data_IF_727580158584
#
_entry.id   IF_727580158584
#
_cell.length_a   1.000
_cell.length_b   1.000
_cell.length_c   1.000
_cell.angle_alpha   90.00
_cell.angle_beta   90.00
_cell.angle_gamma   90.00
#
_symmetry.space_group_name_H-M   'P 1'
#
loop_
_entity.id
_entity.type
_entity.pdbx_description
1 polymer ?
#
# COMPACT_ATOMS: atom_id res chain seq x y z
N UNK A 1 -39.20 -7.75 -66.34
CA UNK A 1 -39.15 -8.92 -65.53
C UNK A 1 -37.48 -8.30 -65.28
N UNK A 2 -37.40 -7.40 -63.90
CA UNK A 2 -36.46 -6.88 -63.39
C UNK A 2 -36.02 -7.17 -62.40
N UNK A 3 -34.73 -7.90 -62.03
CA UNK A 3 -34.25 -8.19 -60.88
C UNK A 3 -34.01 -7.09 -60.09
N UNK A 4 -34.49 -6.79 -58.71
CA UNK A 4 -33.62 -6.53 -57.78
C UNK A 4 -32.32 -6.90 -56.96
N UNK A 5 -31.38 -6.43 -57.03
CA UNK A 5 -30.36 -6.83 -56.58
C UNK A 5 -30.14 -5.81 -55.22
N UNK A 6 -31.14 -6.53 -54.12
CA UNK A 6 -30.58 -5.69 -52.58
C UNK A 6 -29.01 -5.86 -52.12
N UNK A 7 -28.60 -4.70 -51.88
CA UNK A 7 -26.92 -4.44 -51.64
C UNK A 7 -27.26 -4.61 -50.07
N UNK A 8 -26.78 -5.90 -49.32
CA UNK A 8 -26.39 -6.13 -47.96
C UNK A 8 -25.47 -5.13 -47.79
N UNK A 9 -25.62 -3.90 -46.73
CA UNK A 9 -24.38 -3.25 -46.20
C UNK A 9 -24.53 -3.62 -44.79
N UNK A 10 -23.08 -4.25 -44.73
CA UNK A 10 -22.50 -5.11 -43.46
C UNK A 10 -22.08 -4.11 -42.96
N UNK A 11 -22.97 -3.59 -41.68
CA UNK A 11 -21.99 -2.61 -40.51
C UNK A 11 -21.19 -3.41 -39.81
N UNK A 12 -20.05 -2.97 -40.06
CA UNK A 12 -18.51 -3.32 -38.90
C UNK A 12 -18.96 -2.72 -38.05
N UNK A 13 -19.38 -2.93 -36.65
CA UNK A 13 -18.81 -2.30 -35.39
C UNK A 13 -17.24 -2.86 -35.36
N UNK A 14 -16.85 -1.57 -35.05
CA UNK A 14 -15.53 -1.39 -34.43
C UNK A 14 -15.54 -1.18 -32.70
N UNK A 15 -15.81 -2.81 -32.72
CA UNK A 15 -15.23 -2.76 -30.67
C UNK A 15 -13.82 -1.82 -31.02
N UNK A 16 -13.31 -0.81 -30.54
CA UNK A 16 -12.67 -0.49 -30.10
C UNK A 16 -12.09 -1.51 -28.71
N UNK A 17 -11.36 -2.51 -28.58
CA UNK A 17 -10.87 -3.05 -27.47
C UNK A 17 -10.03 -1.78 -26.71
N UNK A 18 -10.55 -0.65 -25.60
CA UNK A 18 -9.63 0.17 -24.66
C UNK A 18 -8.80 -0.76 -23.83
N UNK A 19 -7.57 -0.82 -24.56
CA UNK A 19 -6.41 -1.39 -23.38
C UNK A 19 -6.55 -1.28 -22.38
N UNK A 20 -6.18 -2.08 -21.27
CA UNK A 20 -6.47 -1.72 -19.98
C UNK A 20 -5.04 -1.02 -20.10
N UNK A 21 -4.57 0.36 -19.52
CA UNK A 21 -3.10 0.66 -18.93
C UNK A 21 -2.80 -0.09 -18.08
N UNK A 22 -1.34 -0.54 -18.84
CA UNK A 22 -0.88 -1.35 -17.28
C UNK A 22 -0.31 -0.01 -16.75
N UNK A 23 -0.28 -0.83 -15.36
CA UNK A 23 0.19 0.34 -14.13
C UNK A 23 1.62 0.24 -13.93
N UNK A 24 2.32 1.06 -14.23
CA UNK A 24 3.46 1.03 -13.37
C UNK A 24 3.80 0.10 -12.02
N UNK A 25 4.88 -0.59 -11.34
CA UNK A 25 4.61 -1.42 -10.85
C UNK A 25 4.95 -0.20 -9.34
N UNK A 26 4.42 -1.10 -8.78
CA UNK A 26 5.10 0.06 -7.37
C UNK A 26 6.21 -0.05 -6.59
N UNK A 27 7.03 0.69 -6.31
CA UNK A 27 8.01 0.80 -5.53
C UNK A 27 7.96 2.23 -4.64
N UNK A 28 8.46 1.06 -3.64
CA UNK A 28 8.73 2.26 -2.17
C UNK A 28 9.37 3.31 -2.56
N UNK A 29 10.22 3.13 -2.75
CA UNK A 29 11.20 3.82 -2.85
C UNK A 29 10.65 5.42 -3.43
N UNK A 30 9.92 5.28 -4.54
CA UNK A 30 9.61 6.40 -5.00
C UNK A 30 8.47 7.09 -4.24
N UNK A 31 8.03 6.99 -2.92
CA UNK A 31 7.33 7.39 -1.88
C UNK A 31 8.50 7.72 -0.77
N UNK A 32 9.12 8.87 -0.79
CA UNK A 32 10.46 9.23 0.17
C UNK A 32 9.86 9.63 1.27
N UNK A 33 9.86 8.79 2.37
CA UNK A 33 9.18 8.97 3.43
C UNK A 33 10.20 9.39 4.60
N UNK A 34 9.53 9.67 5.99
CA UNK A 34 10.10 9.78 7.36
C UNK A 34 10.84 11.30 6.90
N UNK A 35 10.27 12.52 5.91
CA UNK A 35 11.37 13.33 6.22
C UNK A 35 11.47 14.92 7.01
N UNK A 36 12.70 15.41 7.59
CA UNK A 36 12.46 16.35 8.56
C UNK A 36 12.05 17.39 7.62
N UNK A 37 10.63 17.93 7.57
CA UNK A 37 10.67 19.13 6.42
C UNK A 37 11.04 20.69 7.30
N UNK A 38 10.90 20.78 8.17
CA UNK A 38 11.43 21.79 8.90
C UNK A 38 12.40 22.18 9.28
N UNK A 39 12.96 21.28 9.26
CA UNK A 39 14.63 21.30 9.93
C UNK A 39 14.62 21.23 11.08
N UNK A 40 13.84 20.49 12.15
CA UNK A 40 14.10 21.00 13.67
C UNK A 40 14.32 19.72 13.84
N UNK A 41 15.11 18.77 13.45
CA UNK A 41 15.59 17.45 13.87
C UNK A 41 14.91 16.34 13.48
N UNK A 42 13.25 16.63 13.78
CA UNK A 42 12.41 15.49 14.09
C UNK A 42 11.54 15.40 12.59
N UNK A 43 11.57 13.64 11.87
CA UNK A 43 10.82 13.56 11.01
C UNK A 43 9.39 13.33 11.52
N UNK A 44 8.81 12.83 9.98
CA UNK A 44 7.31 12.91 10.09
C UNK A 44 6.92 11.68 11.46
N UNK A 45 7.83 10.58 11.46
CA UNK A 45 7.51 9.70 12.01
C UNK A 45 7.87 10.05 13.88
N UNK A 46 8.40 11.07 13.73
CA UNK A 46 8.44 11.54 15.61
C UNK A 46 7.55 12.41 15.66
N UNK A 47 7.72 13.43 14.76
CA UNK A 47 6.02 14.34 14.28
C UNK A 47 5.01 13.55 14.85
N UNK A 48 4.46 12.92 14.54
CA UNK A 48 3.62 12.03 14.91
C UNK A 48 3.24 11.54 16.22
N UNK A 49 4.52 10.30 16.79
CA UNK A 49 4.64 10.62 18.27
C UNK A 49 4.59 11.68 19.20
N UNK A 50 5.24 12.48 18.89
CA UNK A 50 5.15 13.62 19.77
C UNK A 50 3.62 14.40 19.96
N UNK A 51 2.70 14.36 18.46
CA UNK A 51 1.29 15.15 18.64
C UNK A 51 0.17 13.77 19.07
N UNK A 52 0.45 12.86 19.10
CA UNK A 52 -0.18 11.66 19.49
C UNK A 52 0.25 10.96 21.02
N UNK A 53 0.83 11.66 21.78
CA UNK A 53 1.07 10.96 23.04
C UNK A 53 -0.01 12.10 24.07
N UNK A 54 -0.47 11.06 24.76
CA UNK A 54 -1.11 11.60 26.05
C UNK A 54 -0.13 12.40 26.92
N UNK A 55 0.70 12.03 26.96
CA UNK A 55 1.41 12.90 28.12
C UNK A 55 3.06 13.35 27.57
N UNK A 56 3.52 14.14 28.07
CA UNK A 56 4.93 14.67 27.72
C UNK A 56 5.56 13.13 27.15
N UNK A 57 6.70 13.44 25.82
CA UNK A 57 7.42 12.91 25.65
C UNK A 57 8.48 12.77 25.99
N UNK A 58 9.31 11.79 25.81
CA UNK A 58 10.67 11.55 26.63
C UNK A 58 11.81 11.49 25.40
N UNK A 59 12.82 12.03 25.21
CA UNK A 59 13.71 12.24 24.07
C UNK A 59 15.15 11.50 24.61
N UNK A 60 15.75 10.25 23.53
CA UNK A 60 16.55 9.90 23.70
C UNK A 60 17.85 10.94 24.06
N UNK A 61 18.01 12.11 23.22
CA UNK A 61 19.13 13.18 24.05
C UNK A 61 18.24 14.86 24.15
N UNK A 62 19.20 15.24 25.36
CA UNK A 62 18.49 16.56 24.72
C UNK A 62 18.51 17.55 24.03
N UNK A 63 18.69 17.03 22.67
CA UNK A 63 18.62 17.55 21.31
C UNK A 63 17.09 17.71 20.93
N UNK A 64 16.18 16.83 21.13
CA UNK A 64 14.96 16.20 21.07
C UNK A 64 14.46 16.08 19.98
N UNK A 65 15.53 15.45 19.21
CA UNK A 65 15.44 14.52 17.70
C UNK A 65 14.64 13.38 17.99
N UNK A 66 14.43 12.77 18.90
CA UNK A 66 14.21 11.40 18.85
C UNK A 66 13.12 10.60 20.26
N UNK A 67 11.96 10.40 20.03
CA UNK A 67 11.31 9.74 20.60
C UNK A 67 11.55 8.47 21.30
N UNK A 68 11.73 8.39 22.50
CA UNK A 68 12.26 7.14 23.28
C UNK A 68 10.64 6.50 23.81
N UNK A 69 9.49 7.27 24.92
CA UNK A 69 8.43 7.19 25.44
C UNK A 69 7.62 8.23 25.83
N UNK A 70 6.41 7.38 25.66
CA UNK A 70 5.61 8.42 25.86
C UNK A 70 3.90 7.93 26.10
N UNK A 71 3.22 8.54 26.00
CA UNK A 71 2.12 7.51 26.01
C UNK A 71 0.60 7.24 24.64
N UNK A 72 0.71 6.17 24.65
CA UNK A 72 0.01 6.90 22.76
C UNK A 72 -1.19 5.17 23.45
N UNK A 73 -2.56 5.55 23.12
CA UNK A 73 -3.80 4.77 22.59
C UNK A 73 -3.47 4.15 21.77
N UNK A 74 -3.20 2.77 20.93
CA UNK A 74 -3.12 2.50 19.60
C UNK A 74 -4.26 2.00 19.49
N UNK A 75 -4.94 2.23 18.40
CA UNK A 75 -6.40 2.00 18.19
C UNK A 75 -6.37 1.03 17.35
N UNK A 76 -5.44 0.25 16.84
CA UNK A 76 -5.75 -0.96 16.26
C UNK A 76 -6.06 -2.08 17.25
N UNK A 77 -5.14 -2.29 18.38
CA UNK A 77 -5.18 -3.32 19.67
C UNK A 77 -6.34 -2.86 20.56
N UNK A 78 -6.61 -1.33 20.88
CA UNK A 78 -7.11 -0.62 21.61
C UNK A 78 -6.42 -0.80 23.30
N UNK A 79 -4.82 -0.88 22.81
CA UNK A 79 -4.06 -1.13 24.42
C UNK A 79 -3.17 0.46 24.42
N UNK A 80 -2.77 0.82 25.65
CA UNK A 80 -2.08 1.83 26.09
C UNK A 80 -0.76 1.11 25.78
N UNK A 81 0.62 2.44 24.95
CA UNK A 81 2.08 1.86 25.10
C UNK A 81 2.34 3.35 25.47
N UNK A 82 3.51 2.65 26.23
CA UNK A 82 4.38 3.75 26.53
C UNK A 82 5.85 4.07 25.92
N UNK A 83 6.55 2.70 25.60
CA UNK A 83 7.73 2.19 24.68
C UNK A 83 7.44 2.42 23.10
N UNK A 84 8.51 3.81 22.46
CA UNK A 84 8.28 4.09 21.09
C UNK A 84 8.86 3.21 20.46
N UNK A 85 9.32 2.12 20.69
CA UNK A 85 9.91 0.98 19.79
C UNK A 85 9.18 -0.07 19.84
N UNK A 86 7.90 -0.01 20.28
CA UNK A 86 6.50 -1.06 20.56
C UNK A 86 5.75 -0.79 19.42
N UNK A 87 6.05 0.86 18.85
CA UNK A 87 5.06 1.24 17.88
C UNK A 87 5.42 1.74 16.23
N UNK A 88 4.90 1.29 15.48
CA UNK A 88 5.03 1.65 14.44
C UNK A 88 4.20 3.50 13.72
N UNK A 89 4.33 4.15 12.95
CA UNK A 89 4.13 5.00 12.18
C UNK A 89 3.38 3.82 11.03
N UNK A 90 1.66 3.82 10.93
CA UNK A 90 1.35 3.23 9.67
C UNK A 90 0.57 4.34 8.80
N UNK A 91 0.76 4.11 7.44
CA UNK A 91 0.44 5.25 6.34
C UNK A 91 -1.02 4.41 6.72
N UNK A 92 -2.75 4.99 7.30
CA UNK A 92 -3.83 4.15 7.24
C UNK A 92 -4.01 3.73 5.73
N UNK A 93 -4.17 4.37 4.51
CA UNK A 93 -3.91 3.76 3.39
C UNK A 93 -2.68 3.60 2.92
N UNK A 94 -2.20 2.34 3.10
CA UNK A 94 -0.59 2.00 2.55
C UNK A 94 -0.34 2.32 0.91
N UNK A 95 1.07 2.78 1.67
CA UNK A 95 1.79 3.30 -0.02
C UNK A 95 1.64 2.62 -1.14
N UNK A 96 1.52 1.02 -1.15
CA UNK A 96 0.92 0.50 -2.51
C UNK A 96 -0.25 0.34 -2.73
N UNK A 97 -1.43 0.80 -1.70
CA UNK A 97 -2.75 0.32 -1.79
C UNK A 97 -2.74 1.99 -2.59
N UNK A 98 -2.10 3.06 -1.85
CA UNK A 98 -2.48 4.62 -2.25
C UNK A 98 -1.86 3.87 -3.79
N UNK A 99 -1.02 3.65 -4.29
CA UNK A 99 -0.29 3.70 -5.68
C UNK A 99 -1.04 2.68 -6.55
N UNK A 100 -1.72 1.70 -6.25
CA UNK A 100 -2.42 0.83 -7.07
C UNK A 100 -4.16 1.90 -7.17
N UNK A 101 -4.50 2.38 -6.41
CA UNK A 101 -5.55 3.16 -6.15
C UNK A 101 -5.46 4.60 -6.92
N UNK A 102 -4.17 5.04 -7.73
CA UNK A 102 -3.88 5.84 -9.04
C UNK A 102 -2.49 7.12 -8.46
N UNK A 103 -2.50 6.46 -7.57
CA UNK A 103 -0.89 7.55 -7.00
C UNK A 103 0.30 7.13 -7.70
N UNK A 104 0.20 5.68 -8.82
CA UNK A 104 1.28 5.77 -9.60
C UNK A 104 0.60 6.92 -10.56
N UNK A 105 -0.47 7.69 -10.67
CA UNK A 105 0.24 8.93 -11.58
C UNK A 105 0.48 10.25 -10.81
N UNK A 106 1.08 9.99 -9.89
CA UNK A 106 1.50 11.21 -9.19
C UNK A 106 3.10 11.20 -9.32
N UNK A 107 3.31 12.91 -9.28
CA UNK A 107 4.90 13.10 -9.68
C UNK A 107 5.75 12.82 -7.91
N UNK A 108 6.48 12.92 -8.09
CA UNK A 108 7.54 12.76 -6.95
C UNK A 108 7.12 13.38 -5.77
N UNK A 109 6.83 14.40 -5.83
CA UNK A 109 6.50 15.36 -4.97
C UNK A 109 5.30 15.12 -4.28
N UNK A 110 4.40 14.99 -4.83
CA UNK A 110 2.97 13.83 -4.80
C UNK A 110 3.26 13.00 -3.89
N UNK A 111 3.93 12.14 -4.49
CA UNK A 111 4.22 10.88 -3.92
C UNK A 111 4.61 11.36 -2.00
N UNK A 112 5.96 12.05 -2.16
CA UNK A 112 6.31 12.39 -0.92
C UNK A 112 5.42 13.14 0.03
N UNK A 113 5.02 13.73 -0.91
CA UNK A 113 4.35 14.51 -0.09
C UNK A 113 2.84 13.81 0.76
N UNK A 114 2.52 12.94 0.04
CA UNK A 114 1.29 11.54 0.67
C UNK A 114 2.35 10.98 1.43
N UNK A 115 3.47 10.65 1.37
CA UNK A 115 4.17 9.90 2.72
C UNK A 115 4.40 10.28 3.82
N UNK A 116 4.45 11.67 3.89
CA UNK A 116 4.34 12.33 5.08
C UNK A 116 3.16 13.63 5.42
N UNK A 117 2.10 13.33 5.25
CA UNK A 117 0.87 13.93 5.59
C UNK A 117 0.68 14.13 7.00
N UNK A 118 1.33 15.23 7.33
CA UNK A 118 0.85 15.46 8.36
C UNK A 118 0.14 16.38 9.36
N UNK A 119 -0.79 16.85 7.93
CA UNK A 119 -1.82 17.84 7.40
C UNK A 119 -2.88 17.09 8.32
N UNK A 120 -3.50 15.79 8.21
CA UNK A 120 -4.40 14.88 8.63
C UNK A 120 -4.00 13.74 9.41
N UNK A 121 -4.59 13.94 10.96
CA UNK A 121 -4.17 12.98 11.95
C UNK A 121 -4.65 12.10 11.63
N UNK A 122 -5.49 11.30 10.34
CA UNK A 122 -5.79 10.56 10.00
C UNK A 122 -4.84 9.50 9.06
N UNK A 123 -3.90 10.00 8.25
CA UNK A 123 -3.21 9.83 7.46
C UNK A 123 -1.85 9.08 7.81
N UNK A 124 -1.37 9.40 8.95
CA UNK A 124 0.00 8.75 9.38
C UNK A 124 -0.68 8.66 11.11
N UNK A 125 -0.54 7.20 11.39
CA UNK A 125 -0.94 7.17 13.15
C UNK A 125 0.08 6.35 13.73
N UNK A 126 0.08 6.39 14.78
CA UNK A 126 1.10 5.52 15.98
C UNK A 126 0.58 4.22 16.00
N UNK A 127 0.30 2.83 15.66
CA UNK A 127 -0.07 1.30 16.13
C UNK A 127 0.87 0.43 16.20
N UNK A 128 0.61 -0.69 17.41
CA UNK A 128 0.68 -1.73 17.39
C UNK A 128 1.72 -2.20 16.43
N UNK A 129 3.48 -2.18 16.61
CA UNK A 129 4.25 -2.64 15.70
C UNK A 129 3.80 -3.98 14.63
N UNK A 130 3.68 -4.78 15.98
CA UNK A 130 2.89 -6.60 15.07
C UNK A 130 1.81 -6.15 14.55
N UNK A 131 0.66 -5.72 14.96
CA UNK A 131 -0.19 -5.17 14.19
C UNK A 131 0.01 -4.93 12.58
N UNK A 132 0.53 -3.35 12.28
CA UNK A 132 1.16 -2.62 11.16
C UNK A 132 1.66 -4.06 10.72
N UNK A 133 2.42 -4.55 10.68
CA UNK A 133 3.00 -5.90 10.15
C UNK A 133 1.94 -6.62 9.14
N UNK A 134 1.22 -7.00 10.31
CA UNK A 134 -0.10 -7.84 9.81
C UNK A 134 -0.35 -7.77 8.45
N UNK A 135 -1.00 -6.22 8.82
CA UNK A 135 -1.87 -4.95 7.85
C UNK A 135 -1.23 -5.31 6.65
N UNK A 136 0.28 -4.74 6.61
CA UNK A 136 0.98 -4.52 5.32
C UNK A 136 0.21 -3.80 4.42
N UNK A 137 0.21 -4.50 2.97
CA UNK A 137 -0.17 -3.13 2.18
C UNK A 137 -1.58 -3.73 1.49
N UNK A 138 -2.33 -4.40 2.95
CA UNK A 138 -3.97 -5.06 2.41
C UNK A 138 -5.00 -3.62 2.69
N UNK A 139 -5.83 -3.81 1.82
CA UNK A 139 -7.15 -2.77 2.05
C UNK A 139 -7.92 -3.21 3.26
N UNK A 140 -9.01 -2.53 2.99
CA UNK A 140 -10.36 -2.80 3.94
C UNK A 140 -10.93 -4.01 4.03
N UNK A 141 -11.02 -4.74 2.99
CA UNK A 141 -11.10 -6.00 2.35
C UNK A 141 -10.68 -7.24 3.03
N UNK A 142 -9.30 -7.20 3.12
CA UNK A 142 -8.18 -7.79 3.49
C UNK A 142 -7.96 -7.97 4.79
N UNK A 143 -8.19 -6.56 5.30
CA UNK A 143 -7.59 -6.45 6.86
C UNK A 143 -8.21 -5.82 7.36
N UNK A 144 -8.66 -5.58 8.44
CA UNK A 144 -9.41 -4.79 10.10
C UNK A 144 -8.75 -4.87 11.05
N UNK A 145 -8.50 -3.50 11.56
CA UNK A 145 -8.14 -3.73 12.98
C UNK A 145 -8.85 -4.87 14.03
N UNK A 146 -8.12 -5.38 14.64
CA UNK A 146 -9.12 -6.91 15.22
C UNK A 146 -9.54 -5.96 16.51
N UNK A 147 -9.19 -4.49 17.40
CA UNK A 147 -10.07 -4.11 18.19
C UNK A 147 -11.80 -3.24 16.85
N UNK A 148 -12.68 -4.34 17.24
CA UNK A 148 -14.13 -4.11 16.73
C UNK A 148 -14.80 -2.27 16.58
N UNK A 149 -14.31 -1.95 18.01
CA UNK A 149 -14.73 -0.62 18.28
C UNK A 149 -14.02 0.88 17.53
N UNK A 150 -13.16 0.06 16.96
CA UNK A 150 -12.68 1.14 15.84
C UNK A 150 -12.49 0.83 14.39
N UNK A 151 -13.05 -0.31 13.79
CA UNK A 151 -13.48 -0.63 12.54
C UNK A 151 -14.57 0.72 11.68
N UNK A 152 -15.47 1.25 12.59
CA UNK A 152 -16.37 2.25 11.94
C UNK A 152 -14.91 3.28 11.66
N UNK A 153 -14.55 3.98 12.84
CA UNK A 153 -13.47 5.40 12.65
C UNK A 153 -12.59 4.24 11.37
N UNK A 154 -11.73 3.72 11.32
CA UNK A 154 -10.67 3.37 10.22
C UNK A 154 -11.39 2.96 9.12
N UNK A 155 -12.87 2.82 8.89
CA UNK A 155 -13.42 3.08 7.72
C UNK A 155 -13.54 3.99 7.04
N UNK A 156 -13.84 5.39 7.88
CA UNK A 156 -14.15 6.28 8.11
C UNK A 156 -12.97 6.89 7.96
N UNK A 157 -11.64 6.87 8.61
CA UNK A 157 -10.44 7.54 7.91
C UNK A 157 -9.91 6.85 6.44
N UNK A 158 -9.57 5.91 6.41
CA UNK A 158 -9.81 5.40 5.01
C UNK A 158 -10.35 6.05 3.82
N UNK A 159 -11.79 6.37 3.78
CA UNK A 159 -13.02 6.74 3.00
C UNK A 159 -12.32 8.64 2.85
N UNK A 160 -11.84 8.76 4.37
CA UNK A 160 -11.03 10.40 3.98
C UNK A 160 -9.92 10.62 3.75
N UNK A 161 -9.10 10.09 3.99
CA UNK A 161 -7.53 9.66 3.19
C UNK A 161 -7.70 9.89 1.71
N UNK A 162 -8.28 8.80 1.33
CA UNK A 162 -8.59 8.19 -0.54
C UNK A 162 -9.10 9.19 -0.73
N UNK A 163 -10.58 10.11 -0.47
CA UNK A 163 -10.90 11.63 -1.11
C UNK A 163 -9.91 12.39 -0.98
N UNK A 164 -8.99 12.63 0.04
CA UNK A 164 -8.46 13.60 0.08
C UNK A 164 -7.23 13.99 -0.77
N UNK A 165 -6.83 12.35 -1.27
CA UNK A 165 -5.81 12.54 -2.64
C UNK A 165 -5.85 12.30 -3.24
N UNK A 166 -7.51 11.88 -4.13
CA UNK A 166 -8.22 11.69 -5.58
C UNK A 166 -7.42 10.20 -5.63
N UNK A 167 -7.94 9.40 -4.56
CA UNK A 167 -7.09 7.88 -4.95
C UNK A 167 -8.81 6.93 -5.02
N UNK A 168 -8.87 6.00 -5.98
CA UNK A 168 -9.85 5.33 -6.07
C UNK A 168 -10.56 3.87 -4.98
N UNK A 169 -11.16 3.25 -4.90
CA UNK A 169 -11.38 2.02 -4.79
C UNK A 169 -11.75 1.11 -5.57
N UNK A 170 -11.54 -0.47 -5.27
CA UNK A 170 -12.52 -1.07 -6.07
C UNK A 170 -13.25 -2.01 -5.69
N UNK A 171 -13.68 -2.95 -6.04
CA UNK A 171 -15.25 -3.16 -6.07
C UNK A 171 -15.49 -4.48 -4.65
N UNK A 172 -14.10 -4.73 -4.37
CA UNK A 172 -14.10 -5.33 -2.95
C UNK A 172 -14.12 -4.62 -1.89
N UNK A 173 -12.96 -3.47 -1.74
CA UNK A 173 -12.88 -2.52 -0.90
C UNK A 173 -14.68 -1.83 -0.81
N UNK A 174 -14.99 -1.65 -1.90
CA UNK A 174 -16.20 -0.89 -1.75
C UNK A 174 -17.11 -1.68 -1.68
N UNK A 175 -17.25 -2.61 -1.30
CA UNK A 175 -18.37 -3.89 -0.68
C UNK A 175 -18.10 -3.66 1.30
N UNK A 176 -16.51 -3.92 0.98
CA UNK A 176 -16.58 -3.98 2.52
C UNK A 176 -16.64 -2.60 3.33
N UNK A 177 -16.10 -1.39 2.81
CA UNK A 177 -16.83 0.15 3.15
C UNK A 177 -18.51 0.41 3.38
N UNK A 178 -19.30 -0.39 2.29
CA UNK A 178 -20.80 -0.41 2.22
C UNK A 178 -21.27 -1.59 3.35
N UNK A 179 -20.16 -2.58 3.49
CA UNK A 179 -20.87 -3.29 4.53
C UNK A 179 -20.82 -2.65 6.32
N UNK A 180 -19.85 -1.76 6.67
CA UNK A 180 -19.34 -1.20 7.62
C UNK A 180 -19.82 -0.09 8.10
N UNK A 181 -19.88 0.92 6.82
CA UNK A 181 -20.29 2.51 6.77
C UNK A 181 -21.70 2.49 6.62
N UNK A 182 -22.61 1.56 5.35
CA UNK A 182 -23.78 1.40 5.06
C UNK A 182 -23.30 2.33 3.88
N UNK A 183 -24.82 2.55 3.09
CA UNK A 183 -24.73 3.21 1.85
C UNK A 183 -24.56 4.69 0.62
N UNK A 184 -24.63 5.18 2.16
CA UNK A 184 -24.07 6.98 2.35
C UNK A 184 -23.25 6.82 2.40
N UNK A 185 -22.63 6.53 2.31
CA UNK A 185 -20.94 6.86 2.36
C UNK A 185 -20.01 6.25 0.62
N UNK A 186 -20.79 7.45 -0.17
CA UNK A 186 -19.85 7.22 -1.65
C UNK A 186 -18.60 7.47 -1.94
N UNK A 187 -17.69 6.55 -2.28
CA UNK A 187 -16.74 6.98 -2.49
C UNK A 187 -16.77 7.21 -3.70
N UNK A 188 -15.59 8.26 -4.96
CA UNK A 188 -15.43 8.49 -5.65
C UNK A 188 -15.48 7.58 -6.55
N UNK A 189 -15.79 6.77 -7.60
CA UNK A 189 -15.58 6.36 -9.15
C UNK A 189 -14.87 4.75 -8.06
N UNK A 190 -15.41 3.69 -8.39
CA UNK A 190 -14.36 2.88 -9.27
C UNK A 190 -13.43 2.78 -10.71
N UNK A 191 -12.36 2.99 -10.41
CA UNK A 191 -11.57 2.63 -11.90
C UNK A 191 -11.28 1.54 -11.63
N UNK A 192 -11.95 1.07 -12.95
CA UNK A 192 -11.32 -0.45 -13.84
C UNK A 192 -10.03 -0.56 -12.81
N UNK A 193 -9.77 -2.34 -12.00
CA UNK A 193 -8.73 -2.04 -11.89
C UNK A 193 -7.55 -1.82 -12.04
N UNK A 194 -6.19 -1.51 -11.75
CA UNK A 194 -4.85 -1.32 -12.29
C UNK A 194 -4.64 -2.70 -11.96
N UNK A 195 -4.72 -3.31 -12.95
CA UNK A 195 -4.38 -4.70 -12.90
C UNK A 195 -2.67 -4.98 -12.80
N UNK A 196 -1.77 -5.05 -11.76
CA UNK A 196 -0.58 -5.19 -12.20
C UNK A 196 -0.63 -6.04 -13.13
N UNK A 197 0.84 -5.15 -13.41
CA UNK A 197 1.32 -5.44 -15.21
C UNK A 197 1.74 -7.31 -14.61
N UNK A 198 0.91 -8.15 -15.36
CA UNK A 198 1.74 -9.48 -15.01
C UNK A 198 2.31 -9.30 -16.44
N UNK A 199 3.56 -9.29 -16.25
CA UNK A 199 4.86 -9.79 -16.99
C UNK A 199 4.54 -11.09 -18.21
N UNK A 200 4.15 -10.27 -19.16
CA UNK A 200 3.98 -11.03 -20.16
C UNK A 200 4.78 -12.26 -20.61
N UNK A 201 5.91 -12.10 -19.94
CA UNK A 201 6.92 -13.18 -19.97
C UNK A 201 6.95 -13.85 -19.04
N UNK A 202 6.64 -13.67 -17.85
CA UNK A 202 6.42 -14.73 -16.56
C UNK A 202 5.62 -16.07 -17.18
N UNK A 203 4.72 -15.86 -17.70
CA UNK A 203 3.98 -16.55 -18.52
C UNK A 203 4.74 -17.64 -19.71
N UNK A 204 5.97 -16.78 -20.34
CA UNK A 204 6.47 -17.52 -21.16
C UNK A 204 7.73 -18.47 -21.00
N UNK A 205 8.48 -18.24 -19.84
CA UNK A 205 9.45 -19.14 -19.32
C UNK A 205 9.31 -20.31 -18.89
N UNK A 206 9.60 -21.62 -19.21
CA UNK A 206 9.76 -22.61 -18.43
C UNK A 206 10.75 -22.38 -17.73
N UNK A 207 10.26 -21.91 -16.16
CA UNK A 207 11.03 -21.69 -15.22
C UNK A 207 11.49 -23.10 -14.67
N UNK A 208 12.72 -23.58 -14.64
CA UNK A 208 13.13 -24.95 -14.81
C UNK A 208 12.98 -25.30 -12.83
N UNK A 209 12.61 -26.76 -12.55
CA UNK A 209 12.27 -26.52 -11.47
C UNK A 209 13.41 -26.17 -10.69
N UNK A 210 13.24 -25.28 -9.69
CA UNK A 210 14.52 -24.89 -9.22
C UNK A 210 14.38 -25.84 -7.99
N UNK A 211 15.63 -26.61 -7.22
CA UNK A 211 15.98 -27.00 -6.44
C UNK A 211 15.58 -26.08 -5.24
N UNK A 212 14.98 -26.38 -4.15
CA UNK A 212 14.68 -25.24 -3.37
C UNK A 212 15.62 -25.87 -2.04
N UNK A 213 16.30 -26.71 -1.76
CA UNK A 213 17.58 -27.10 -1.30
C UNK A 213 18.60 -26.37 -1.75
N UNK A 214 19.00 -25.87 -2.82
CA UNK A 214 20.17 -25.19 -3.02
C UNK A 214 20.56 -23.97 -2.33
N UNK A 215 19.60 -22.54 -2.67
CA UNK A 215 19.68 -21.43 -1.98
C UNK A 215 18.45 -20.63 -1.22
N UNK A 216 18.67 -20.34 -0.04
CA UNK A 216 18.02 -19.33 0.66
C UNK A 216 18.60 -18.23 0.85
N UNK A 217 19.23 -17.49 0.40
CA UNK A 217 19.77 -15.88 0.59
C UNK A 217 19.76 -14.99 -0.43
N UNK A 218 19.59 -13.98 -0.64
CA UNK A 218 20.04 -12.88 -2.16
C UNK A 218 21.24 -12.97 -2.12
N UNK A 219 22.31 -13.13 -1.13
CA UNK A 219 23.46 -13.41 -2.04
C UNK A 219 24.10 -14.59 -2.73
N UNK A 220 23.20 -15.33 -2.51
CA UNK A 220 23.12 -16.78 -3.41
C UNK A 220 22.72 -16.70 -4.95
N UNK A 221 21.64 -15.80 -4.94
CA UNK A 221 21.11 -15.30 -6.22
C UNK A 221 21.59 -14.58 -7.12
N UNK A 222 21.69 -14.85 -8.66
CA UNK A 222 22.27 -14.14 -9.49
C UNK A 222 21.47 -13.18 -10.62
N UNK A 223 20.06 -13.40 -10.59
CA UNK A 223 19.02 -12.34 -11.51
C UNK A 223 17.73 -12.16 -10.33
N UNK A 224 17.49 -11.24 -10.65
CA UNK A 224 16.00 -11.18 -10.14
C UNK A 224 14.86 -12.23 -10.21
N UNK A 225 15.22 -12.48 -11.44
CA UNK A 225 13.93 -13.73 -12.12
C UNK A 225 14.75 -15.26 -11.69
N UNK A 226 15.47 -15.62 -10.89
CA UNK A 226 15.88 -16.52 -10.02
C UNK A 226 15.92 -15.96 -8.64
N UNK A 227 15.77 -14.98 -7.91
CA UNK A 227 15.16 -14.87 -6.61
C UNK A 227 13.12 -15.09 -6.35
N UNK A 228 12.59 -14.77 -7.22
CA UNK A 228 11.66 -14.45 -7.71
C UNK A 228 11.27 -16.39 -7.66
N UNK A 229 11.38 -17.12 -8.71
CA UNK A 229 11.43 -18.43 -8.44
C UNK A 229 11.19 -18.99 -7.29
N UNK A 230 12.89 -18.88 -6.21
CA UNK A 230 12.97 -19.20 -4.73
C UNK A 230 11.79 -18.81 -4.30
N UNK A 231 11.19 -17.88 -4.20
CA UNK A 231 10.43 -16.94 -3.45
C UNK A 231 8.80 -17.74 -3.91
N UNK A 232 8.71 -17.83 -4.94
CA UNK A 232 7.19 -18.42 -4.97
C UNK A 232 7.07 -19.61 -5.19
N UNK A 233 8.08 -20.82 -5.95
CA UNK A 233 7.91 -21.90 -6.02
C UNK A 233 8.69 -23.16 -4.69
N UNK A 234 9.25 -22.07 -3.97
CA UNK A 234 9.90 -22.52 -2.80
C UNK A 234 9.21 -22.26 -1.43
N UNK A 235 8.52 -21.53 -1.45
CA UNK A 235 7.85 -20.62 -0.90
C UNK A 235 9.05 -20.02 0.62
N UNK A 236 10.59 -19.38 0.21
CA UNK A 236 11.44 -18.79 0.86
C UNK A 236 10.54 -17.06 1.26
N UNK A 237 10.06 -17.10 2.38
CA UNK A 237 9.76 -15.84 2.68
C UNK A 237 10.54 -14.82 2.93
N UNK A 238 12.16 -15.27 3.36
CA UNK A 238 13.03 -14.31 3.88
C UNK A 238 13.78 -13.89 2.84
N UNK A 239 13.08 -14.54 1.55
CA UNK A 239 13.64 -13.50 0.72
C UNK A 239 13.39 -11.86 0.20
N UNK A 240 12.13 -11.89 0.92
CA UNK A 240 11.31 -10.71 0.49
C UNK A 240 10.91 -10.42 2.12
N UNK A 241 12.20 -9.24 2.38
CA UNK A 241 12.07 -9.11 3.95
C UNK A 241 10.90 -7.94 4.50
N UNK A 242 10.35 -7.22 3.32
CA UNK A 242 8.97 -6.23 3.54
C UNK A 242 7.53 -6.46 3.49
N UNK A 243 7.75 -8.16 2.46
CA UNK A 243 6.61 -8.50 2.20
C UNK A 243 5.73 -7.53 0.83
N UNK A 244 6.44 -7.03 0.24
CA UNK A 244 5.89 -6.55 -0.57
C UNK A 244 6.00 -7.32 -2.35
N UNK A 245 6.20 -8.61 -2.50
CA UNK A 245 6.41 -9.38 -3.11
C UNK A 245 7.54 -9.66 -4.09
N UNK A 246 8.68 -8.46 -3.65
CA UNK A 246 9.75 -8.35 -4.71
C UNK A 246 10.96 -8.77 -3.88
N UNK A 247 11.46 -9.70 -4.16
CA UNK A 247 12.47 -10.57 -3.42
C UNK A 247 14.03 -10.24 -3.58
N UNK A 248 14.83 -9.74 -2.73
CA UNK A 248 16.07 -9.61 -3.03
C UNK A 248 16.12 -8.15 -3.57
N UNK A 249 15.27 -7.04 -2.97
CA UNK A 249 15.43 -5.98 -3.21
C UNK A 249 16.95 -5.11 -4.37
N UNK A 250 17.77 -5.71 -3.50
CA UNK A 250 19.35 -4.56 -4.17
C UNK A 250 19.84 -5.58 -5.15
N UNK A 251 18.98 -6.73 -5.75
CA UNK A 251 19.33 -7.20 -6.90
C UNK A 251 17.68 -7.30 -7.71
N UNK A 252 16.76 -6.79 -7.25
CA UNK A 252 15.30 -6.82 -8.06
C UNK A 252 15.02 -5.45 -8.11
N UNK A 253 15.90 -4.65 -8.24
CA UNK A 253 15.75 -2.82 -8.53
C UNK A 253 16.09 -2.76 -9.67
#
# INVERSE_FOLDING_TARGET
MGKLIGLLALLFVNLSTVALADCPPYDRNDYRHWIDADGDCQNARHEVLIEESLEPVVFKTSKGCRVISGSWNDPYSGKTFTDASKLDIDHLVPLKEAHESGGFDWDADRRRDYANDLSDPNALIAVDRGLNRQKGASDVSEWLPPNQAYQVEYAKSWVAVKRKWGLTADARELGELKRILGEDYLMPIEREECTPFKDPFAARLPVGQVDCQAKRYCTQMKTCEEARAYLTQCNIQSLDRDKDGVPCEALCD
#
